data_IF_445148948529
#
_entry.id   IF_445148948529
#
_cell.length_a   1.000
_cell.length_b   1.000
_cell.length_c   1.000
_cell.angle_alpha   90.00
_cell.angle_beta   90.00
_cell.angle_gamma   90.00
#
_symmetry.space_group_name_H-M   'P 1'
#
loop_
_entity.id
_entity.type
_entity.pdbx_description
1 polymer ?
#
# COMPACT_ATOMS: atom_id res chain seq x y z
N UNK A 1 -7.69 -32.21 12.29
CA UNK A 1 -8.35 -30.68 11.37
C UNK A 1 -7.25 -30.54 10.96
N UNK A 2 -6.50 -30.71 9.22
CA UNK A 2 -5.30 -30.20 9.38
C UNK A 2 -5.36 -28.65 8.94
N UNK A 3 -4.92 -28.23 9.73
CA UNK A 3 -4.45 -26.57 9.15
C UNK A 3 -4.15 -25.93 8.00
N UNK A 4 -4.92 -25.70 6.89
CA UNK A 4 -4.93 -24.93 5.89
C UNK A 4 -4.28 -23.60 5.85
N UNK A 5 -3.02 -23.96 5.78
CA UNK A 5 -2.51 -22.13 5.88
C UNK A 5 -3.50 -21.71 4.70
N UNK A 6 -4.52 -20.79 4.78
CA UNK A 6 -5.36 -20.35 4.31
C UNK A 6 -4.81 -19.15 2.74
N UNK A 7 -3.92 -19.37 1.84
CA UNK A 7 -3.23 -17.92 1.20
C UNK A 7 -3.64 -18.22 0.02
N UNK A 8 -4.15 -16.99 -0.57
CA UNK A 8 -4.60 -17.19 -2.14
C UNK A 8 -3.34 -16.19 -3.20
N UNK A 9 -3.52 -16.57 -4.31
CA UNK A 9 -2.71 -16.37 -5.39
C UNK A 9 -3.72 -15.58 -6.48
N UNK A 10 -3.56 -14.42 -7.01
CA UNK A 10 -4.17 -13.71 -7.65
C UNK A 10 -3.15 -13.24 -9.49
N UNK A 11 -3.60 -13.63 -10.23
CA UNK A 11 -2.95 -13.15 -11.81
C UNK A 11 -4.14 -12.31 -12.18
N UNK A 12 -3.35 -10.59 -12.68
CA UNK A 12 -3.31 -9.72 -12.76
C UNK A 12 -3.83 -9.85 -14.60
N UNK A 13 -4.93 -8.78 -15.45
CA UNK A 13 -4.59 -8.26 -16.42
C UNK A 13 -2.96 -7.47 -16.47
N UNK A 14 -2.49 -8.12 -17.60
CA UNK A 14 -0.98 -7.20 -17.60
C UNK A 14 -1.10 -6.13 -17.62
N UNK A 15 -1.67 -5.43 -18.20
CA UNK A 15 -2.73 -3.87 -18.45
C UNK A 15 -3.06 -3.18 -17.18
N UNK A 16 -3.16 -3.88 -16.01
CA UNK A 16 -3.93 -3.44 -14.70
C UNK A 16 -2.51 -3.82 -13.60
N UNK A 17 -1.65 -3.47 -13.67
CA UNK A 17 -0.57 -4.07 -12.35
C UNK A 17 0.41 -3.34 -11.67
N UNK A 18 0.00 -1.67 -11.69
CA UNK A 18 0.64 -0.76 -11.07
C UNK A 18 -0.30 0.59 -11.19
N UNK A 19 0.04 1.45 -10.43
CA UNK A 19 -0.62 2.60 -10.16
C UNK A 19 -0.30 3.86 -11.66
N UNK A 20 -1.35 4.30 -12.22
CA UNK A 20 -1.04 5.26 -13.36
C UNK A 20 -1.07 6.54 -13.16
N UNK A 21 -0.09 6.92 -12.62
CA UNK A 21 0.13 8.41 -12.05
C UNK A 21 -0.62 9.33 -13.23
N UNK A 22 -0.33 9.16 -14.72
CA UNK A 22 -1.09 9.92 -15.68
C UNK A 22 -2.33 9.80 -15.69
N UNK A 23 -3.20 9.08 -14.61
CA UNK A 23 -4.79 8.91 -14.55
C UNK A 23 -5.27 9.51 -13.44
N UNK A 24 -4.09 9.72 -12.87
CA UNK A 24 -4.44 9.96 -10.90
C UNK A 24 -4.64 11.77 -10.87
N UNK A 25 -5.74 12.03 -10.34
CA UNK A 25 -6.07 13.86 -10.57
C UNK A 25 -6.62 13.59 -9.10
N UNK A 26 -6.59 15.35 -8.62
CA UNK A 26 -6.73 16.04 -7.57
C UNK A 26 -7.87 16.70 -8.64
N UNK A 27 -9.18 16.82 -7.95
CA UNK A 27 -10.17 17.57 -8.69
C UNK A 27 -11.04 18.89 -7.69
N UNK A 28 -10.38 20.05 -8.13
CA UNK A 28 -10.38 21.37 -6.63
C UNK A 28 -11.11 22.38 -7.85
N UNK A 29 -11.86 23.22 -7.28
CA UNK A 29 -11.93 24.42 -8.13
C UNK A 29 -11.21 25.37 -8.66
N UNK A 30 -10.25 25.78 -8.02
CA UNK A 30 -8.88 26.22 -8.31
C UNK A 30 -7.81 25.52 -8.71
N UNK A 31 -7.34 25.45 -9.76
CA UNK A 31 -6.64 24.49 -10.12
C UNK A 31 -5.34 24.69 -9.36
N UNK A 32 -4.28 25.40 -8.57
CA UNK A 32 -3.42 25.76 -7.67
C UNK A 32 -3.81 25.66 -6.40
N UNK A 33 -5.07 25.27 -6.03
CA UNK A 33 -5.34 24.19 -4.89
C UNK A 33 -4.73 23.16 -4.68
N UNK A 34 -4.43 22.55 -6.00
CA UNK A 34 -3.79 21.20 -5.81
C UNK A 34 -2.31 20.97 -6.53
N UNK A 35 -2.08 22.04 -7.56
CA UNK A 35 -0.85 22.14 -8.43
C UNK A 35 -0.06 23.36 -7.73
N UNK A 36 1.35 23.05 -7.95
CA UNK A 36 2.18 24.32 -7.99
C UNK A 36 1.84 24.62 -9.34
N UNK A 37 2.55 25.96 -9.63
CA UNK A 37 2.39 27.24 -10.24
C UNK A 37 3.95 26.92 -11.63
N UNK A 38 3.88 26.60 -12.62
CA UNK A 38 4.56 25.95 -13.46
C UNK A 38 4.63 26.87 -14.60
N UNK A 39 6.17 27.37 -14.99
CA UNK A 39 5.99 28.00 -16.36
C UNK A 39 5.63 27.49 -17.28
N UNK A 40 5.34 28.13 -18.52
CA UNK A 40 4.67 27.70 -19.44
C UNK A 40 5.40 26.67 -20.30
N UNK A 41 4.55 25.75 -20.55
CA UNK A 41 5.28 24.45 -21.35
C UNK A 41 6.05 23.70 -20.27
N UNK A 42 6.27 23.71 -19.41
CA UNK A 42 6.45 23.00 -17.84
C UNK A 42 5.87 21.94 -17.52
N UNK A 43 5.58 20.45 -17.77
CA UNK A 43 4.97 20.17 -17.17
C UNK A 43 5.44 19.79 -15.23
N UNK A 44 3.80 19.86 -14.64
CA UNK A 44 3.77 19.50 -13.10
C UNK A 44 4.00 18.23 -12.83
N UNK A 45 4.95 18.31 -11.99
CA UNK A 45 5.87 17.01 -11.49
C UNK A 45 4.85 16.48 -9.95
N UNK A 46 4.78 17.56 -9.72
CA UNK A 46 4.09 16.86 -7.88
C UNK A 46 2.74 16.89 -8.03
N UNK A 47 1.51 16.64 -9.16
CA UNK A 47 0.48 16.27 -9.09
C UNK A 47 -0.38 16.95 -10.77
N UNK A 48 -1.54 16.48 -10.70
CA UNK A 48 -2.13 16.25 -11.62
C UNK A 48 -3.81 16.96 -11.15
N UNK A 49 -3.58 18.06 -11.99
CA UNK A 49 -5.59 18.56 -12.01
C UNK A 49 -6.44 18.37 -12.86
N UNK A 50 -7.40 18.30 -12.84
CA UNK A 50 -8.81 18.16 -13.46
C UNK A 50 -10.02 19.24 -12.98
N UNK A 51 -10.54 19.79 -13.53
CA UNK A 51 -11.62 20.23 -13.40
C UNK A 51 -13.06 19.76 -12.74
N UNK A 52 -13.70 20.49 -12.25
CA UNK A 52 -15.10 20.03 -11.90
C UNK A 52 -15.97 19.85 -12.83
N UNK A 53 -16.22 20.46 -14.11
CA UNK A 53 -16.57 20.31 -15.13
C UNK A 53 -16.19 19.41 -16.39
N UNK A 54 -14.93 18.79 -16.77
CA UNK A 54 -14.28 17.93 -16.97
C UNK A 54 -14.74 16.96 -15.89
N UNK A 55 -14.55 16.87 -14.70
CA UNK A 55 -14.47 15.38 -13.56
C UNK A 55 -15.98 15.18 -13.86
N UNK A 56 -16.90 15.83 -14.10
CA UNK A 56 -18.56 15.60 -13.80
C UNK A 56 -18.78 14.97 -15.26
N UNK A 57 -18.17 14.89 -16.64
CA UNK A 57 -18.41 14.49 -17.60
C UNK A 57 -17.28 13.23 -17.86
N UNK A 58 -16.50 12.99 -17.30
CA UNK A 58 -15.57 11.66 -16.86
C UNK A 58 -16.36 10.64 -16.21
N UNK A 59 -17.31 11.30 -15.29
CA UNK A 59 -17.90 10.77 -14.11
C UNK A 59 -19.12 9.98 -15.16
N UNK A 60 -19.59 10.63 -15.89
CA UNK A 60 -20.86 10.37 -16.55
C UNK A 60 -20.75 9.21 -17.99
N UNK A 61 -19.54 9.85 -18.27
CA UNK A 61 -18.70 8.47 -19.60
C UNK A 61 -18.12 7.00 -19.06
N UNK A 62 -18.79 6.91 -17.98
CA UNK A 62 -17.74 5.92 -16.66
C UNK A 62 -18.35 5.11 -15.77
N UNK A 63 -19.36 5.83 -14.71
CA UNK A 63 -19.95 5.47 -13.88
C UNK A 63 -21.32 4.71 -14.38
N UNK A 64 -22.48 5.26 -15.28
CA UNK A 64 -23.78 4.65 -15.42
C UNK A 64 -23.75 3.15 -15.89
N UNK A 65 -24.57 2.70 -15.00
CA UNK A 65 -24.54 1.19 -15.48
C UNK A 65 -23.27 0.47 -15.24
N UNK A 66 -22.40 0.89 -14.42
CA UNK A 66 -20.91 0.28 -14.88
C UNK A 66 -20.61 -0.94 -13.97
N UNK A 67 -21.81 -1.36 -12.75
CA UNK A 67 -21.60 -2.37 -12.31
C UNK A 67 -22.51 -3.35 -12.74
N UNK A 68 -23.33 -3.27 -13.56
CA UNK A 68 -24.30 -3.82 -14.18
C UNK A 68 -24.34 -5.43 -14.22
N UNK A 69 -24.95 -6.50 -13.47
CA UNK A 69 -25.08 -7.73 -13.00
C UNK A 69 -23.47 -7.98 -12.40
N UNK A 70 -23.25 -7.24 -11.42
CA UNK A 70 -22.32 -7.55 -10.75
C UNK A 70 -22.74 -7.03 -9.27
N UNK A 71 -22.04 -7.77 -8.22
CA UNK A 71 -22.76 -7.22 -7.07
C UNK A 71 -22.12 -5.81 -6.50
N UNK A 72 -22.52 -5.12 -5.81
CA UNK A 72 -22.07 -3.93 -5.08
C UNK A 72 -21.80 -4.16 -3.56
N UNK A 73 -20.76 -4.60 -3.03
CA UNK A 73 -20.11 -4.45 -1.75
C UNK A 73 -19.96 -3.47 -1.06
N UNK A 74 -20.46 -3.48 -0.32
CA UNK A 74 -20.57 -1.93 0.68
C UNK A 74 -19.60 -2.64 1.56
N UNK A 75 -18.29 -1.38 1.85
CA UNK A 75 -17.43 -1.93 2.38
C UNK A 75 -16.65 -0.96 3.73
N UNK A 76 -17.22 -0.82 5.08
CA UNK A 76 -16.93 0.39 6.04
C UNK A 76 -15.71 -0.10 6.71
N UNK A 77 -14.84 0.74 6.63
CA UNK A 77 -14.06 0.42 7.39
C UNK A 77 -13.21 1.59 8.01
N UNK A 78 -12.00 1.60 8.82
CA UNK A 78 -11.29 2.55 9.72
C UNK A 78 -9.75 2.66 9.19
N UNK A 79 -9.27 3.62 8.99
CA UNK A 79 -8.23 4.10 8.54
C UNK A 79 -7.67 4.49 10.15
N UNK A 80 -6.67 3.79 11.06
CA UNK A 80 -6.68 4.01 12.24
C UNK A 80 -7.44 2.99 13.43
N UNK A 81 -6.96 2.98 14.62
CA UNK A 81 -7.29 1.78 15.81
C UNK A 81 -9.12 2.84 15.95
N UNK A 82 -10.14 1.94 16.05
CA UNK A 82 -11.46 1.93 15.56
C UNK A 82 -12.01 3.11 16.95
N UNK A 83 -12.26 3.93 16.65
CA UNK A 83 -12.71 5.31 17.74
C UNK A 83 -11.31 6.18 18.45
N UNK A 84 -10.18 6.13 17.48
CA UNK A 84 -8.82 6.76 17.97
C UNK A 84 -9.14 7.96 17.45
N UNK A 85 -8.16 8.82 18.39
CA UNK A 85 -8.64 10.41 17.67
C UNK A 85 -8.19 11.21 16.54
N UNK A 86 -7.09 10.26 15.88
CA UNK A 86 -6.96 10.43 14.71
C UNK A 86 -7.25 9.75 13.82
N UNK A 87 -8.18 8.95 14.53
CA UNK A 87 -8.68 7.66 13.17
C UNK A 87 -9.88 8.36 12.24
N UNK A 88 -9.94 7.78 10.77
CA UNK A 88 -11.31 8.39 9.97
C UNK A 88 -11.69 7.24 9.51
N UNK A 89 -12.97 7.26 9.18
CA UNK A 89 -13.75 6.14 8.66
C UNK A 89 -13.57 6.80 7.25
N UNK A 90 -14.24 5.57 6.19
CA UNK A 90 -14.59 5.47 5.03
C UNK A 90 -15.10 4.34 4.81
N UNK A 91 -16.27 4.77 3.77
CA UNK A 91 -17.44 3.88 3.31
C UNK A 91 -17.01 3.26 1.44
N UNK A 92 -16.31 2.34 1.06
CA UNK A 92 -15.91 1.86 0.08
C UNK A 92 -17.09 0.94 -1.19
N UNK A 93 -17.10 1.55 -1.51
CA UNK A 93 -18.51 0.92 -2.70
C UNK A 93 -17.35 0.33 -4.01
N UNK A 94 -17.83 -1.42 -4.14
CA UNK A 94 -16.65 -2.04 -5.34
C UNK A 94 -17.57 -2.60 -5.33
N UNK A 95 -17.41 -3.35 -6.51
CA UNK A 95 -17.87 -4.28 -7.70
C UNK A 95 -16.69 -5.45 -7.74
N UNK A 96 -15.71 -5.19 -6.82
CA UNK A 96 -14.65 -6.60 -6.67
C UNK A 96 -14.49 -7.12 -5.53
N UNK A 97 -14.76 -8.12 -5.92
CA UNK A 97 -14.46 -8.96 -4.46
C UNK A 97 -12.66 -9.78 -4.13
N UNK A 98 -12.05 -9.15 -4.74
CA UNK A 98 -10.66 -8.87 -4.54
C UNK A 98 -10.31 -7.63 -3.77
N UNK A 99 -10.82 -6.78 -3.91
CA UNK A 99 -10.88 -5.37 -3.28
C UNK A 99 -11.48 -5.44 -1.70
N UNK A 100 -12.83 -6.09 -1.37
CA UNK A 100 -12.96 -6.74 -0.30
C UNK A 100 -12.37 -6.97 0.57
N UNK A 101 -11.77 -8.45 -0.42
CA UNK A 101 -10.87 -9.07 0.71
C UNK A 101 -9.37 -8.46 0.76
N UNK A 102 -8.89 -7.85 0.47
CA UNK A 102 -7.16 -6.72 0.21
C UNK A 102 -8.15 -5.66 1.55
N UNK A 103 -9.07 -5.22 1.37
CA UNK A 103 -9.70 -3.92 2.76
C UNK A 103 -9.59 -4.92 3.16
N UNK A 104 -9.89 -6.44 3.65
CA UNK A 104 -10.29 -6.47 5.16
C UNK A 104 -9.18 -6.85 5.65
N UNK A 105 -7.92 -7.13 4.66
CA UNK A 105 -6.44 -7.45 5.74
C UNK A 105 -6.16 -5.73 5.82
N UNK A 106 -6.34 -5.21 4.89
CA UNK A 106 -4.93 -3.62 4.95
C UNK A 106 -5.92 -2.65 5.94
N UNK A 107 -7.11 -2.69 6.40
CA UNK A 107 -7.81 -2.02 7.06
C UNK A 107 -9.04 -2.75 8.34
N UNK A 108 -9.28 -2.04 8.96
CA UNK A 108 -10.66 -2.15 10.25
C UNK A 108 -12.09 -2.23 9.36
N UNK A 109 -11.81 -3.32 8.96
CA UNK A 109 -13.21 -3.58 7.88
C UNK A 109 -14.40 -4.65 8.98
N UNK A 110 -15.74 -3.67 9.08
CA UNK A 110 -17.04 -3.85 9.10
C UNK A 110 -18.21 -3.43 10.38
N UNK A 111 -18.89 -3.99 11.28
CA UNK A 111 -20.27 -3.50 11.34
C UNK A 111 -19.68 -3.00 12.79
N UNK A 112 -18.35 -3.23 13.76
CA UNK A 112 -18.00 -2.07 14.67
C UNK A 112 -17.34 -0.88 13.81
N UNK A 113 -16.92 -0.90 12.77
CA UNK A 113 -16.46 0.82 11.66
C UNK A 113 -18.16 1.22 11.91
N UNK A 114 -19.19 0.66 11.53
CA UNK A 114 -20.61 1.53 11.25
C UNK A 114 -21.00 1.52 12.74
N UNK A 115 -20.57 1.17 13.82
CA UNK A 115 -20.97 1.18 15.04
C UNK A 115 -20.41 2.48 15.79
N UNK A 116 -19.04 2.39 15.30
CA UNK A 116 -18.20 3.50 15.73
C UNK A 116 -18.83 4.90 14.72
N UNK A 117 -18.96 4.65 13.55
CA UNK A 117 -19.40 5.87 12.86
C UNK A 117 -20.81 6.60 13.21
N UNK A 118 -21.52 5.96 13.60
CA UNK A 118 -23.19 6.29 14.06
C UNK A 118 -23.53 7.19 13.14
N UNK A 119 -23.63 8.52 13.58
CA UNK A 119 -24.23 9.99 11.94
C UNK A 119 -23.59 10.51 12.01
N UNK A 120 -21.62 10.83 12.05
CA UNK A 120 -20.88 11.10 11.58
C UNK A 120 -20.55 10.86 10.24
N UNK A 121 -19.99 12.06 9.82
CA UNK A 121 -19.29 11.95 8.32
C UNK A 121 -17.78 11.24 8.15
N UNK A 122 -18.16 10.68 6.71
CA UNK A 122 -17.18 9.44 6.36
C UNK A 122 -16.45 9.85 4.80
N UNK A 123 -15.38 9.51 4.50
CA UNK A 123 -14.81 9.51 3.19
C UNK A 123 -15.54 8.61 2.64
N UNK A 124 -16.37 9.45 1.08
CA UNK A 124 -16.81 8.36 0.19
C UNK A 124 -16.04 8.29 -0.72
N UNK A 125 -15.91 6.54 -1.12
CA UNK A 125 -14.72 6.43 -1.96
C UNK A 125 -15.94 4.96 -3.03
N UNK A 126 -16.16 5.23 -3.70
CA UNK A 126 -16.69 4.79 -5.19
C UNK A 126 -15.82 3.97 -6.30
N UNK A 127 -15.49 2.88 -5.93
CA UNK A 127 -14.70 1.57 -6.82
C UNK A 127 -15.58 1.05 -7.97
N UNK A 128 -14.88 1.07 -9.65
CA UNK A 128 -15.30 -0.12 -10.08
C UNK A 128 -14.49 -0.41 -11.00
N UNK A 129 -14.41 -1.97 -11.32
CA UNK A 129 -13.58 -2.44 -12.22
C UNK A 129 -13.84 -1.92 -13.66
N UNK A 130 -14.93 -1.18 -13.95
CA UNK A 130 -15.34 -0.79 -14.97
C UNK A 130 -15.76 -1.61 -16.31
N UNK A 131 -16.40 -2.34 -15.86
CA UNK A 131 -16.66 -3.78 -17.10
C UNK A 131 -18.02 -4.59 -16.52
N UNK A 132 -18.67 -4.24 -16.70
CA UNK A 132 -20.68 -4.23 -16.68
C UNK A 132 -20.76 -5.50 -17.40
N UNK A 133 -21.63 -6.78 -16.85
CA UNK A 133 -22.68 -7.44 -17.79
C UNK A 133 -23.44 -7.50 -18.75
N UNK A 134 -23.77 -8.08 -19.57
CA UNK A 134 -22.81 -8.88 -20.65
C UNK A 134 -21.17 -8.36 -20.56
N UNK A 135 -20.39 -9.22 -20.45
CA UNK A 135 -18.95 -8.56 -21.01
C UNK A 135 -18.58 -8.40 -22.78
N UNK A 136 -18.08 -7.26 -23.09
CA UNK A 136 -18.05 -6.92 -24.11
C UNK A 136 -16.61 -7.07 -25.06
N UNK A 137 -15.90 -7.14 -23.91
CA UNK A 137 -14.33 -7.49 -23.89
C UNK A 137 -13.67 -8.44 -23.71
N UNK A 138 -12.45 -9.27 -24.32
CA UNK A 138 -11.45 -10.51 -23.67
C UNK A 138 -11.48 -9.81 -21.90
N UNK A 139 -11.51 -11.01 -21.16
CA UNK A 139 -10.99 -10.99 -19.80
C UNK A 139 -9.59 -11.97 -19.77
N UNK A 140 -8.97 -11.18 -19.39
CA UNK A 140 -7.60 -11.50 -19.29
C UNK A 140 -7.13 -12.05 -17.79
N UNK A 141 -6.86 -13.52 -17.27
CA UNK A 141 -6.79 -14.25 -16.50
C UNK A 141 -7.28 -14.29 -15.53
N UNK A 142 -8.84 -13.84 -15.49
CA UNK A 142 -10.05 -13.91 -14.90
C UNK A 142 -9.95 -12.33 -13.96
N UNK A 143 -9.55 -11.44 -14.53
CA UNK A 143 -9.19 -10.21 -13.85
C UNK A 143 -9.83 -9.22 -14.56
N UNK A 144 -11.18 -8.64 -14.09
CA UNK A 144 -11.92 -7.99 -14.27
C UNK A 144 -11.01 -6.14 -14.33
N UNK A 145 -10.76 -5.45 -15.48
CA UNK A 145 -10.25 -3.73 -15.62
C UNK A 145 -10.72 -3.52 -17.24
N UNK A 146 -10.64 -2.01 -16.98
CA UNK A 146 -10.92 -1.62 -18.56
C UNK A 146 -10.16 -0.13 -18.76
N UNK A 147 -8.86 -0.61 -19.25
CA UNK A 147 -7.35 -0.10 -18.91
C UNK A 147 -7.28 1.23 -19.68
N UNK A 148 -8.37 1.17 -21.10
CA UNK A 148 -8.51 2.17 -21.85
C UNK A 148 -9.09 3.49 -20.55
N UNK A 149 -10.26 3.12 -19.91
CA UNK A 149 -10.70 3.99 -18.95
C UNK A 149 -10.61 4.51 -17.86
N UNK A 150 -9.22 4.06 -17.42
CA UNK A 150 -8.89 4.10 -16.10
C UNK A 150 -8.82 5.94 -15.43
N UNK A 151 -9.50 5.89 -14.77
CA UNK A 151 -9.50 7.11 -13.86
C UNK A 151 -9.78 6.50 -12.46
N UNK A 152 -8.64 7.69 -11.72
CA UNK A 152 -8.62 7.71 -10.44
C UNK A 152 -8.23 9.34 -9.91
N UNK A 153 -9.88 9.79 -9.25
CA UNK A 153 -10.20 11.24 -8.93
C UNK A 153 -9.95 11.10 -7.25
N UNK A 154 -10.08 12.50 -6.99
CA UNK A 154 -9.61 12.73 -5.99
C UNK A 154 -10.53 14.13 -5.44
N UNK A 155 -11.52 14.46 -4.61
CA UNK A 155 -12.29 15.55 -4.53
C UNK A 155 -12.00 15.46 -2.79
N UNK A 156 -11.11 16.47 -2.17
CA UNK A 156 -10.73 16.56 -0.96
C UNK A 156 -11.47 17.86 -0.26
N UNK A 157 -12.36 18.42 -0.73
CA UNK A 157 -13.08 19.38 0.18
C UNK A 157 -14.68 18.53 0.72
N UNK A 158 -14.51 17.70 -0.81
CA UNK A 158 -16.04 16.88 -0.64
C UNK A 158 -15.94 15.16 0.41
N UNK A 159 -14.66 15.12 0.53
CA UNK A 159 -13.98 14.01 1.11
C UNK A 159 -14.59 12.86 0.02
N UNK A 160 -14.39 12.94 -1.27
CA UNK A 160 -14.66 12.04 -2.19
C UNK A 160 -13.33 10.84 -3.00
N UNK A 161 -13.42 10.31 -3.72
CA UNK A 161 -12.69 9.10 -4.10
C UNK A 161 -13.43 8.64 -5.22
N UNK A 162 -12.96 8.72 -6.63
CA UNK A 162 -13.49 7.97 -7.61
C UNK A 162 -12.78 7.35 -8.29
N UNK A 163 -12.85 6.33 -8.29
CA UNK A 163 -11.63 5.00 -8.63
C UNK A 163 -12.67 4.24 -9.94
N UNK A 164 -12.13 4.21 -11.26
CA UNK A 164 -12.62 3.25 -12.44
C UNK A 164 -11.60 2.76 -12.78
N UNK A 165 -11.84 1.52 -13.40
CA UNK A 165 -11.22 0.84 -14.71
C UNK A 165 -9.81 -0.08 -14.20
N UNK A 166 -9.64 -0.06 -12.84
CA UNK A 166 -8.65 -0.50 -12.14
C UNK A 166 -8.81 -1.65 -10.91
N UNK A 167 -8.18 -2.96 -10.77
CA UNK A 167 -8.33 -3.59 -9.67
C UNK A 167 -7.60 -3.78 -8.84
N UNK A 168 -6.55 -3.51 -9.10
CA UNK A 168 -5.05 -2.94 -9.15
C UNK A 168 -4.95 -2.20 -7.74
N UNK A 169 -4.32 -2.74 -6.60
CA UNK A 169 -3.50 -2.01 -5.07
C UNK A 169 -3.81 -0.75 -5.15
N UNK A 170 -2.88 0.41 -4.98
CA UNK A 170 -2.70 1.55 -4.98
C UNK A 170 -4.19 2.40 -5.83
N UNK A 171 -4.56 1.93 -6.75
CA UNK A 171 -5.93 2.36 -7.63
C UNK A 171 -7.44 2.05 -7.26
N UNK A 172 -7.16 0.73 -6.66
CA UNK A 172 -8.63 -0.01 -5.89
C UNK A 172 -8.74 -0.23 -4.35
N UNK A 173 -7.61 0.01 -3.86
CA UNK A 173 -7.71 -0.25 -2.31
C UNK A 173 -7.78 1.48 -1.72
N UNK A 174 -9.10 1.75 -1.98
CA UNK A 174 -9.50 2.97 -2.01
C UNK A 174 -8.67 3.89 -0.49
N UNK A 175 -8.64 3.29 0.87
CA UNK A 175 -8.62 3.44 2.43
C UNK A 175 -6.63 3.61 1.93
N UNK A 176 -5.86 3.07 0.86
CA UNK A 176 -4.50 3.02 1.17
C UNK A 176 -3.76 4.62 0.88
N UNK A 177 -3.51 4.41 -0.86
CA UNK A 177 -2.68 5.80 -1.36
C UNK A 177 -4.38 6.91 -1.07
N UNK A 178 -5.24 7.04 -1.99
CA UNK A 178 -6.41 7.49 -2.02
C UNK A 178 -6.65 8.44 -1.11
N UNK A 179 -7.01 7.81 -0.28
CA UNK A 179 -7.52 8.24 1.13
C UNK A 179 -6.40 8.36 2.25
N UNK A 180 -5.61 7.23 2.33
CA UNK A 180 -4.80 7.81 3.58
C UNK A 180 -3.27 8.63 3.36
N UNK A 181 -3.28 8.84 2.05
CA UNK A 181 -2.23 10.23 2.09
C UNK A 181 -3.11 11.20 1.28
N UNK A 182 -3.71 11.37 0.09
CA UNK A 182 -4.18 12.13 -0.59
C UNK A 182 -4.77 12.90 -0.28
N UNK A 183 -6.41 12.60 0.52
CA UNK A 183 -7.46 12.91 0.94
C UNK A 183 -6.65 13.60 2.27
N UNK A 184 -6.36 11.88 3.47
CA UNK A 184 -5.84 12.43 4.51
C UNK A 184 -4.70 13.33 4.60
N UNK A 185 -4.20 14.17 4.00
CA UNK A 185 -3.16 15.20 4.06
C UNK A 185 -4.10 16.52 3.86
N UNK A 186 -4.77 16.73 3.30
CA UNK A 186 -6.00 18.04 2.89
C UNK A 186 -6.69 17.83 4.76
N UNK A 187 -7.34 16.75 4.46
CA UNK A 187 -7.66 16.75 6.13
C UNK A 187 -7.03 16.96 7.35
N UNK A 188 -5.63 16.76 6.96
CA UNK A 188 -4.61 16.90 8.02
C UNK A 188 -4.10 18.17 8.20
N UNK A 189 -3.91 18.83 6.98
CA UNK A 189 -4.15 20.83 6.91
C UNK A 189 -4.80 21.24 7.60
N UNK A 190 -5.99 20.70 7.21
CA UNK A 190 -7.31 21.76 7.83
C UNK A 190 -7.34 21.40 9.51
N UNK A 191 -7.22 20.26 9.80
CA UNK A 191 -7.44 19.98 11.26
C UNK A 191 -5.76 19.95 11.81
N UNK A 192 -4.65 20.77 11.71
CA UNK A 192 -3.13 20.62 12.33
C UNK A 192 -2.44 19.12 12.48
N UNK A 193 -2.63 18.70 11.43
CA UNK A 193 -1.73 17.06 11.57
C UNK A 193 -1.51 16.52 10.12
N UNK A 194 -0.40 15.77 10.22
CA UNK A 194 0.38 15.50 8.93
C UNK A 194 -0.20 13.90 8.65
N UNK A 195 0.13 13.69 7.10
CA UNK A 195 -0.36 12.57 6.82
C UNK A 195 0.92 11.98 5.66
N UNK A 196 1.56 10.93 6.09
CA UNK A 196 2.86 10.97 5.53
C UNK A 196 2.96 9.73 4.94
N UNK A 197 4.09 9.29 3.50
CA UNK A 197 4.66 7.93 3.08
C UNK A 197 5.61 7.67 3.85
N UNK A 198 5.26 7.31 5.53
CA UNK A 198 6.67 7.13 6.19
C UNK A 198 6.21 5.39 6.97
N UNK A 199 7.33 4.74 7.09
CA UNK A 199 7.14 3.96 8.24
C UNK A 199 7.01 4.50 9.63
N UNK A 200 6.51 3.74 10.47
CA UNK A 200 6.97 3.94 11.71
C UNK A 200 7.51 2.00 12.35
N UNK A 201 8.95 2.91 13.00
CA UNK A 201 9.53 1.57 14.04
C UNK A 201 9.94 2.03 15.32
N UNK A 202 9.64 1.01 16.30
CA UNK A 202 10.73 1.18 18.05
C UNK A 202 11.70 0.54 17.78
N UNK A 203 12.87 1.24 17.95
CA UNK A 203 14.10 0.32 18.06
C UNK A 203 15.06 0.64 19.69
N UNK A 204 15.06 -0.61 20.12
CA UNK A 204 15.34 -0.63 21.67
C UNK A 204 16.83 -0.79 21.51
N UNK A 205 17.68 -0.21 22.73
CA UNK A 205 19.29 -0.31 22.63
C UNK A 205 19.49 -1.00 23.24
N UNK A 206 20.70 -1.68 23.41
CA UNK A 206 21.31 -2.72 25.03
C UNK A 206 20.75 -2.59 26.10
N UNK A 207 20.43 -1.14 26.39
CA UNK A 207 20.10 -0.71 28.06
C UNK A 207 18.70 -1.02 28.03
N UNK A 208 17.61 -0.99 27.09
CA UNK A 208 16.47 -1.05 27.27
C UNK A 208 15.75 -0.44 26.68
N UNK A 209 16.21 0.92 27.17
CA UNK A 209 15.94 2.17 26.20
C UNK A 209 15.44 2.04 24.64
N UNK A 210 14.16 2.31 24.49
CA UNK A 210 13.10 2.86 23.58
C UNK A 210 13.23 4.02 22.70
N UNK A 211 13.01 4.39 21.63
CA UNK A 211 12.79 5.33 20.90
C UNK A 211 12.02 4.82 19.46
N UNK A 212 11.15 5.39 19.01
CA UNK A 212 10.38 5.81 17.78
C UNK A 212 10.86 6.65 16.52
N UNK A 213 10.76 6.12 15.56
CA UNK A 213 11.18 6.82 14.61
C UNK A 213 10.59 6.41 12.98
N UNK A 214 10.21 7.64 12.45
CA UNK A 214 9.33 7.54 11.09
C UNK A 214 10.28 7.57 9.88
N UNK A 215 10.20 7.11 9.10
CA UNK A 215 11.14 7.18 7.73
C UNK A 215 10.31 7.34 6.44
N UNK A 216 10.75 8.15 6.09
CA UNK A 216 9.82 8.79 4.48
C UNK A 216 11.30 8.56 3.31
N UNK A 217 10.85 7.28 2.60
CA UNK A 217 11.65 6.72 1.45
C UNK A 217 10.69 6.40 -0.06
N UNK A 218 10.70 6.96 -1.05
CA UNK A 218 9.95 6.62 -2.04
C UNK A 218 9.54 4.91 -2.20
N UNK A 219 8.60 4.82 -3.20
CA UNK A 219 8.55 3.36 -3.37
C UNK A 219 9.48 2.60 -4.05
N UNK A 220 9.45 1.33 -3.29
CA UNK A 220 10.97 0.70 -4.07
C UNK A 220 12.47 1.10 -3.36
N UNK A 221 12.66 2.04 -2.33
CA UNK A 221 13.69 2.03 -1.55
C UNK A 221 13.83 1.84 -0.30
N UNK A 222 12.93 0.90 0.42
CA UNK A 222 13.35 0.31 1.13
C UNK A 222 12.74 0.38 2.99
N UNK A 223 11.60 1.04 2.30
CA UNK A 223 10.64 1.17 3.91
C UNK A 223 10.57 0.01 4.64
N UNK A 224 9.45 -1.12 3.81
CA UNK A 224 9.12 -2.42 4.70
C UNK A 224 10.83 -3.09 4.97
N UNK A 225 11.49 -3.29 4.56
CA UNK A 225 13.05 -3.64 4.65
C UNK A 225 13.41 -3.02 6.26
N UNK A 226 13.48 -1.96 6.21
CA UNK A 226 13.53 -1.03 7.30
C UNK A 226 12.55 -1.35 8.48
N UNK A 227 11.54 -1.20 8.07
CA UNK A 227 10.58 -1.07 9.25
C UNK A 227 10.40 -2.34 10.11
N UNK A 228 10.89 -3.72 9.11
CA UNK A 228 10.88 -4.74 9.71
C UNK A 228 12.55 -5.93 10.22
N UNK A 229 13.23 -4.68 10.22
CA UNK A 229 14.37 -5.15 10.12
C UNK A 229 14.93 -6.41 11.66
N UNK A 230 16.02 -7.25 10.87
CA UNK A 230 16.29 -7.89 11.79
C UNK A 230 17.62 -7.67 12.16
N UNK A 231 17.84 -6.92 13.51
CA UNK A 231 19.39 -5.78 13.87
C UNK A 231 20.52 -7.25 13.53
N UNK A 232 21.39 -6.49 12.89
CA UNK A 232 22.69 -7.66 13.09
C UNK A 232 23.87 -7.26 14.24
N UNK A 233 23.07 -6.09 14.76
CA UNK A 233 24.27 -5.36 16.25
C UNK A 233 23.57 -6.22 17.51
N UNK A 234 24.40 -6.98 17.51
CA UNK A 234 24.22 -7.54 19.07
C UNK A 234 23.16 -6.35 20.59
N UNK A 235 22.08 -6.92 21.14
CA UNK A 235 21.25 -6.36 22.14
C UNK A 235 20.45 -5.06 21.34
N UNK A 236 20.45 -4.65 19.89
CA UNK A 236 19.51 -4.05 19.59
C UNK A 236 18.50 -4.62 19.47
N UNK A 237 17.12 -4.34 19.16
CA UNK A 237 15.59 -4.70 19.03
C UNK A 237 14.88 -3.88 17.85
N UNK A 238 14.28 -4.16 16.95
CA UNK A 238 13.39 -3.44 16.14
C UNK A 238 12.30 -3.49 15.99
N UNK A 239 11.19 -3.45 16.27
CA UNK A 239 9.37 -3.54 15.76
C UNK A 239 8.93 -2.62 15.09
N UNK A 240 7.86 -3.41 14.39
CA UNK A 240 7.47 -2.53 13.28
C UNK A 240 5.90 -1.87 13.75
N UNK A 241 5.69 -0.42 13.65
CA UNK A 241 4.19 -0.27 14.04
C UNK A 241 3.88 -0.10 12.85
N UNK A 242 4.47 0.31 11.59
CA UNK A 242 3.77 0.40 10.24
C UNK A 242 5.12 0.87 9.23
N UNK A 243 4.68 0.25 7.80
CA UNK A 243 5.94 0.08 6.98
C UNK A 243 5.54 0.62 5.85
N UNK A 244 4.42 1.69 5.67
CA UNK A 244 4.03 2.71 4.58
C UNK A 244 3.82 3.88 4.97
N UNK A 245 2.44 4.15 5.66
CA UNK A 245 1.92 5.07 6.26
C UNK A 245 1.81 5.64 7.74
N UNK A 246 2.55 6.69 7.87
CA UNK A 246 1.78 7.29 9.24
C UNK A 246 0.78 8.74 9.28
N UNK A 247 0.06 8.76 10.15
CA UNK A 247 -0.84 10.12 10.63
C UNK A 247 0.22 10.55 11.79
N UNK A 248 0.67 11.61 11.78
CA UNK A 248 1.09 12.36 12.68
C UNK A 248 0.59 13.46 13.40
N UNK A 249 0.33 13.60 14.76
CA UNK A 249 -0.04 15.05 15.44
C UNK A 249 0.42 15.19 16.38
N UNK A 250 1.08 16.99 16.80
CA UNK A 250 1.69 17.10 18.50
C UNK A 250 0.16 16.68 19.49
N UNK A 251 0.82 15.94 20.37
CA UNK A 251 0.05 16.09 21.64
C UNK A 251 -0.12 17.28 22.27
N UNK A 252 -0.98 17.12 23.86
CA UNK A 252 -0.65 18.14 24.86
C UNK A 252 0.32 18.49 25.63
N UNK A 253 1.18 17.70 25.04
CA UNK A 253 2.34 17.63 25.90
C UNK A 253 4.01 18.00 25.15
N UNK A 254 3.75 18.77 23.75
CA UNK A 254 4.61 18.92 22.71
C UNK A 254 5.16 17.92 22.13
N UNK A 255 5.03 16.91 22.33
CA UNK A 255 5.55 16.29 21.30
C UNK A 255 4.72 15.03 20.35
N UNK A 256 5.29 15.08 19.14
CA UNK A 256 4.84 14.28 18.21
C UNK A 256 4.63 12.83 18.34
N UNK A 257 3.17 12.98 18.20
CA UNK A 257 2.50 11.06 17.89
C UNK A 257 2.63 10.64 16.82
N UNK A 258 2.73 9.25 16.18
CA UNK A 258 1.94 8.73 15.42
C UNK A 258 1.34 7.23 15.27
N UNK A 259 0.36 7.63 14.51
CA UNK A 259 -0.22 5.89 14.38
C UNK A 259 0.02 5.32 13.14
N UNK A 260 0.18 3.97 12.53
CA UNK A 260 0.23 3.77 11.82
C UNK A 260 -1.40 3.29 11.01
N UNK A 261 -2.26 4.11 9.67
CA UNK A 261 -3.71 3.80 9.86
C UNK A 261 -4.05 2.33 9.35
N UNK A 262 -2.65 1.95 8.46
CA UNK A 262 -3.35 0.57 7.92
C UNK A 262 -2.73 -0.63 9.46
N UNK A 263 -3.80 -1.48 8.90
CA UNK A 263 -4.25 -2.38 9.55
C UNK A 263 -3.00 -4.07 8.84
N UNK A 264 -2.50 -3.89 7.54
CA UNK A 264 -2.03 -5.04 7.21
C UNK A 264 -1.00 -4.14 6.58
N UNK A 265 0.03 -5.38 5.64
CA UNK A 265 1.15 -4.66 4.82
C UNK A 265 0.98 -5.42 3.52
N UNK A 266 1.07 -4.15 2.70
CA UNK A 266 1.22 -4.07 0.76
C UNK A 266 2.59 -4.49 0.20
N UNK A 267 3.30 -5.33 0.70
CA UNK A 267 4.58 -5.25 0.48
C UNK A 267 5.04 -5.66 -1.23
N UNK A 268 5.85 -5.32 -1.80
CA UNK A 268 6.68 -5.62 -2.70
C UNK A 268 7.09 -7.30 -2.18
N UNK A 269 6.66 -8.00 -3.39
CA UNK A 269 7.31 -9.20 -3.34
C UNK A 269 8.91 -9.70 -3.80
N UNK A 270 9.15 -9.40 -5.09
CA UNK A 270 10.17 -9.54 -5.45
C UNK A 270 11.69 -8.43 -4.90
N UNK A 271 12.62 -9.11 -4.21
CA UNK A 271 13.44 -8.99 -3.51
C UNK A 271 13.38 -9.23 -1.77
N UNK A 272 12.03 -9.80 -1.63
CA UNK A 272 11.76 -9.88 -0.41
C UNK A 272 12.22 -11.84 -0.14
N UNK A 273 13.18 -11.95 0.94
CA UNK A 273 13.67 -12.93 0.94
C UNK A 273 13.99 -13.59 2.10
N UNK A 274 14.83 -15.01 2.79
CA UNK A 274 15.37 -14.82 4.47
C UNK A 274 16.34 -13.91 4.86
N UNK A 275 17.07 -13.75 3.54
CA UNK A 275 18.36 -12.80 3.49
C UNK A 275 18.27 -11.64 3.72
N UNK A 276 16.72 -10.84 3.35
CA UNK A 276 16.77 -9.89 3.03
C UNK A 276 15.93 -8.85 3.89
N UNK A 277 14.42 -9.81 4.16
CA UNK A 277 13.91 -9.73 5.38
C UNK A 277 12.59 -10.61 5.95
N UNK A 278 13.39 -12.01 6.60
CA UNK A 278 12.95 -12.73 7.09
C UNK A 278 11.68 -12.49 8.12
N UNK A 279 11.51 -11.02 8.23
CA UNK A 279 10.47 -10.74 9.16
C UNK A 279 8.63 -10.46 8.08
N UNK A 280 9.08 -10.10 6.76
CA UNK A 280 8.52 -10.34 6.14
C UNK A 280 8.03 -11.77 5.80
N UNK A 281 8.96 -12.76 5.10
CA UNK A 281 8.67 -13.96 4.96
C UNK A 281 7.83 -14.81 5.49
N UNK A 282 8.21 -14.46 7.06
CA UNK A 282 7.15 -15.15 8.19
C UNK A 282 5.83 -14.39 8.65
N UNK A 283 6.09 -13.22 7.96
CA UNK A 283 4.22 -12.49 7.99
C UNK A 283 3.40 -13.28 6.99
N UNK A 284 3.52 -13.43 5.97
CA UNK A 284 2.95 -13.62 4.79
C UNK A 284 2.57 -15.37 4.93
N UNK A 285 3.06 -16.20 5.28
CA UNK A 285 2.66 -17.50 5.50
C UNK A 285 1.76 -17.77 5.60
N UNK A 286 0.55 -17.32 6.01
CA UNK A 286 -0.64 -17.41 6.38
C UNK A 286 -1.92 -16.42 5.93
N UNK A 287 -2.80 -16.67 5.94
CA UNK A 287 -3.93 -15.66 5.98
C UNK A 287 -3.54 -14.69 5.00
N UNK A 288 -2.75 -14.55 3.76
CA UNK A 288 -2.13 -13.85 2.99
C UNK A 288 -2.69 -13.85 1.41
N UNK A 289 -2.89 -12.79 0.93
CA UNK A 289 -2.68 -12.83 -0.54
C UNK A 289 -1.99 -12.16 -1.35
N UNK A 290 -1.64 -13.01 -2.54
CA UNK A 290 -0.59 -12.92 -3.49
C UNK A 290 -0.79 -12.29 -4.94
N UNK A 291 -0.29 -11.05 -5.32
CA UNK A 291 -0.86 -10.55 -6.62
C UNK A 291 0.49 -10.81 -7.60
N UNK A 292 0.18 -11.47 -8.76
CA UNK A 292 1.17 -11.44 -9.68
C UNK A 292 2.26 -12.13 -9.37
N UNK A 293 2.60 -13.07 -8.18
CA UNK A 293 4.08 -14.20 -8.04
C UNK A 293 3.73 -14.99 -9.02
N UNK A 294 4.72 -16.22 -9.01
CA UNK A 294 4.61 -17.24 -9.92
C UNK A 294 4.67 -18.26 -9.04
N UNK A 295 3.71 -19.71 -9.30
CA UNK A 295 2.87 -20.60 -8.54
C UNK A 295 4.09 -21.71 -8.97
N UNK A 296 4.64 -22.74 -7.81
CA UNK A 296 4.86 -23.91 -8.34
C UNK A 296 3.79 -25.04 -8.38
N UNK A 297 4.16 -25.93 -9.22
CA UNK A 297 2.91 -27.19 -9.53
C UNK A 297 2.68 -27.71 -8.42
N UNK A 298 2.92 -27.52 -7.12
CA UNK A 298 2.36 -28.10 -5.02
C UNK A 298 2.29 -26.64 -5.01
N UNK A 299 2.19 -25.40 -5.31
CA UNK A 299 1.51 -24.39 -4.83
C UNK A 299 1.89 -23.46 -4.03
N UNK A 300 3.57 -23.55 -4.08
CA UNK A 300 4.28 -22.66 -3.40
C UNK A 300 4.26 -21.22 -4.29
N UNK A 301 4.74 -20.10 -3.42
CA UNK A 301 4.62 -18.51 -4.79
C UNK A 301 6.32 -18.42 -4.58
N UNK A 302 6.54 -18.17 -5.46
CA UNK A 302 8.13 -17.94 -5.76
C UNK A 302 7.77 -16.23 -6.71
N UNK A 303 9.05 -15.79 -6.54
CA UNK A 303 10.13 -15.07 -7.47
C UNK A 303 11.20 -14.97 -7.47
N UNK A 304 11.76 -14.44 -7.94
CA UNK A 304 13.25 -13.96 -8.35
C UNK A 304 14.34 -14.06 -6.78
N UNK A 305 14.66 -14.35 -6.94
CA UNK A 305 15.91 -14.30 -5.28
C UNK A 305 15.10 -15.00 -4.25
N UNK A 306 14.42 -16.52 -4.85
CA UNK A 306 14.10 -17.74 -3.67
C UNK A 306 14.55 -18.65 -3.97
N UNK A 307 15.53 -18.64 -5.25
CA UNK A 307 15.38 -19.91 -5.35
C UNK A 307 16.75 -20.92 -4.47
N UNK A 308 17.39 -19.96 -3.33
CA UNK A 308 18.31 -20.89 -2.35
C UNK A 308 17.02 -21.00 -1.39
N UNK A 309 16.05 -20.50 -1.06
CA UNK A 309 14.61 -20.91 0.10
C UNK A 309 14.42 -22.00 -0.55
N UNK A 310 13.98 -22.34 -2.03
CA UNK A 310 12.95 -23.44 -2.41
C UNK A 310 14.13 -24.01 -2.55
N UNK A 311 15.13 -24.85 -3.26
CA UNK A 311 16.06 -25.48 -3.34
C UNK A 311 16.23 -26.42 -1.82
N UNK A 312 16.39 -25.41 -0.68
CA UNK A 312 16.42 -25.76 0.71
C UNK A 312 15.17 -26.39 1.40
N UNK A 313 14.19 -26.20 1.02
CA UNK A 313 12.70 -26.74 1.15
C UNK A 313 12.74 -27.68 1.06
N UNK A 314 12.92 -28.04 -0.45
CA UNK A 314 12.74 -29.13 -1.52
C UNK A 314 13.93 -30.17 -1.18
N UNK A 315 14.86 -29.68 -0.58
CA UNK A 315 16.15 -30.59 -0.25
C UNK A 315 16.67 -31.09 -1.72
N UNK A 316 16.71 -30.54 -2.81
CA UNK A 316 16.97 -30.92 -3.73
C UNK A 316 18.40 -30.29 -4.48
N UNK A 317 18.91 -30.92 -5.64
CA UNK A 317 19.85 -29.93 -6.35
C UNK A 317 19.85 -29.01 -7.50
N UNK A 318 20.68 -28.38 -7.61
CA UNK A 318 20.81 -26.85 -8.58
C UNK A 318 19.77 -27.58 -10.20
N UNK A 319 20.10 -28.84 -10.27
CA UNK A 319 19.62 -29.51 -11.32
C UNK A 319 18.26 -29.84 -11.25
N UNK A 320 17.66 -30.08 -10.29
CA UNK A 320 16.72 -30.60 -10.01
C UNK A 320 15.49 -29.30 -9.88
N UNK A 321 16.61 -28.01 -9.17
CA UNK A 321 15.98 -26.62 -8.85
C UNK A 321 15.17 -26.08 -10.58
N UNK A 322 16.25 -26.39 -11.57
CA UNK A 322 15.91 -25.68 -12.96
C UNK A 322 14.69 -26.85 -13.17
N UNK A 323 14.75 -28.35 -12.50
CA UNK A 323 13.37 -29.07 -13.58
C UNK A 323 12.12 -28.66 -12.83
N UNK A 324 11.88 -27.57 -11.92
CA UNK A 324 10.77 -27.54 -11.34
C UNK A 324 9.66 -26.67 -12.05
N UNK A 325 8.38 -27.34 -12.66
CA UNK A 325 7.10 -26.67 -13.21
C UNK A 325 7.14 -25.47 -12.25
N UNK A 326 6.80 -24.11 -13.26
CA UNK A 326 6.16 -23.00 -12.23
C UNK A 326 5.29 -22.69 -13.30
N UNK A 327 4.53 -21.93 -12.84
CA UNK A 327 3.53 -21.14 -13.62
C UNK A 327 3.94 -19.44 -13.54
N UNK A 328 4.35 -19.00 -14.11
CA UNK A 328 4.63 -17.34 -14.08
C UNK A 328 3.25 -16.42 -13.85
N UNK A 329 3.83 -15.50 -13.59
CA UNK A 329 2.74 -14.25 -13.18
C UNK A 329 1.42 -14.12 -14.86
N UNK A 330 1.55 -14.30 -15.64
CA UNK A 330 1.03 -14.07 -17.08
C UNK A 330 0.15 -15.57 -16.98
N UNK A 331 0.60 -15.83 -16.16
CA UNK A 331 -0.23 -17.93 -16.45
C UNK A 331 0.64 -18.69 -17.42
N UNK A 332 1.82 -18.41 -17.71
CA UNK A 332 2.50 -19.46 -18.62
C UNK A 332 3.37 -20.04 -17.60
N UNK A 333 3.44 -21.64 -18.56
CA UNK A 333 4.49 -22.62 -18.31
C UNK A 333 5.90 -21.49 -17.92
N UNK A 334 6.69 -22.06 -17.03
CA UNK A 334 8.20 -21.09 -16.91
C UNK A 334 8.61 -22.25 -15.97
N UNK A 335 10.00 -22.06 -16.16
CA UNK A 335 11.62 -22.80 -15.33
C UNK A 335 12.70 -21.83 -14.93
N UNK A 336 13.27 -21.73 -13.69
CA UNK A 336 14.42 -21.33 -13.43
C UNK A 336 15.35 -21.07 -14.37
N UNK A 337 15.48 -20.18 -15.39
CA UNK A 337 16.68 -20.09 -15.82
C UNK A 337 16.01 -19.79 -17.77
N UNK A 338 14.67 -19.63 -17.43
CA UNK A 338 13.64 -19.66 -18.75
C UNK A 338 13.89 -17.37 -19.47
N UNK A 339 13.76 -17.72 -20.43
CA UNK A 339 13.66 -15.97 -20.85
C UNK A 339 12.77 -15.62 -20.17
N UNK A 340 12.37 -14.02 -19.57
CA UNK A 340 11.56 -13.34 -18.76
C UNK A 340 11.41 -13.43 -17.23
N UNK A 341 10.70 -12.88 -17.11
CA UNK A 341 10.87 -13.13 -15.07
C UNK A 341 9.22 -13.76 -14.82
N UNK A 342 9.45 -14.72 -13.63
CA UNK A 342 8.16 -15.38 -13.04
C UNK A 342 7.11 -14.77 -12.56
N UNK A 343 7.71 -13.56 -11.92
CA UNK A 343 7.09 -12.60 -11.38
C UNK A 343 6.89 -11.39 -11.50
N UNK A 344 5.99 -10.27 -11.84
CA UNK A 344 6.10 -8.87 -11.85
C UNK A 344 7.02 -8.21 -11.04
N UNK A 345 7.49 -7.40 -11.67
CA UNK A 345 8.37 -6.68 -10.81
C UNK A 345 7.64 -5.81 -9.56
N UNK A 346 6.55 -5.94 -9.47
CA UNK A 346 5.72 -4.68 -8.91
C UNK A 346 4.54 -5.73 -7.82
N UNK A 347 5.09 -6.97 -8.39
CA UNK A 347 3.39 -8.21 -7.71
C UNK A 347 4.34 -7.83 -6.04
N UNK A 348 2.67 -8.29 -5.43
CA UNK A 348 2.60 -7.76 -3.81
C UNK A 348 2.48 -9.11 -3.21
N UNK A 349 2.33 -9.04 -1.77
CA UNK A 349 2.12 -9.55 -0.55
C UNK A 349 1.13 -8.56 -0.07
N UNK A 350 -0.39 -9.27 0.36
CA UNK A 350 -1.13 -8.67 1.15
C UNK A 350 -1.37 -9.48 2.68
N UNK A 351 -0.56 -8.62 3.42
CA UNK A 351 -0.57 -10.28 4.73
C UNK A 351 -0.92 -9.10 5.93
N UNK A 352 -2.00 -9.82 6.75
CA UNK A 352 -2.33 -8.77 8.33
C UNK A 352 -1.23 -8.35 9.25
N UNK A 353 -0.92 -7.13 9.14
CA UNK A 353 0.11 -6.98 10.64
C UNK A 353 0.54 -7.74 11.72
N UNK A 354 -0.50 -7.75 12.10
CA UNK A 354 -0.79 -8.77 13.82
C UNK A 354 0.16 -10.01 13.76
N UNK A 355 0.26 -10.66 12.16
CA UNK A 355 1.10 -11.64 12.01
C UNK A 355 2.55 -11.59 11.56
N UNK A 356 3.55 -9.76 11.90
CA UNK A 356 4.61 -9.98 11.74
C UNK A 356 5.10 -10.19 13.11
N UNK A 357 5.90 -10.87 13.61
CA UNK A 357 6.65 -11.72 14.49
C UNK A 357 7.13 -10.23 15.41
N UNK A 358 7.99 -9.29 14.39
CA UNK A 358 7.77 -8.23 15.33
C UNK A 358 7.32 -6.83 14.99
N UNK A 359 5.69 -7.05 15.09
CA UNK A 359 4.83 -6.35 15.47
C UNK A 359 4.92 -5.59 16.51
N UNK A 360 5.52 -4.34 16.59
CA UNK A 360 5.05 -3.39 18.38
C UNK A 360 3.73 -3.52 19.45
N UNK A 361 3.59 -3.88 20.40
CA UNK A 361 2.92 -4.21 20.91
C UNK A 361 1.90 -3.20 21.21
N UNK A 362 2.27 -2.05 20.72
CA UNK A 362 1.35 -0.12 20.54
C UNK A 362 1.09 -0.15 19.22
N UNK A 363 1.54 -1.11 18.18
CA UNK A 363 0.62 -1.05 17.13
C UNK A 363 -0.68 0.05 16.81
N UNK A 364 -1.40 -0.53 17.83
CA UNK A 364 -2.75 -0.04 17.58
C UNK A 364 -3.12 0.87 18.95
N UNK A 365 -2.56 1.03 19.10
CA UNK A 365 -2.79 2.67 20.37
C UNK A 365 -3.29 3.49 19.59
N UNK A 366 -4.66 4.01 20.45
CA UNK A 366 -5.57 4.93 19.85
C UNK A 366 -4.62 5.83 19.60
N UNK A 367 -4.07 6.40 20.65
CA UNK A 367 -3.04 8.11 20.52
C UNK A 367 -1.76 7.93 19.87
N UNK A 368 -1.70 6.66 19.61
CA UNK A 368 -0.03 6.09 18.99
C UNK A 368 1.02 6.53 19.82
N UNK A 369 2.38 6.51 18.73
CA UNK A 369 3.66 6.23 19.32
C UNK A 369 4.20 7.65 19.42
N UNK A 370 5.10 8.12 20.38
CA UNK A 370 5.82 9.41 20.18
C UNK A 370 7.31 9.16 19.16
N UNK A 371 6.75 10.20 18.28
CA UNK A 371 8.12 9.83 17.43
C UNK A 371 9.32 11.13 18.20
N UNK A 372 10.11 10.59 17.85
CA UNK A 372 11.80 10.86 18.27
C UNK A 372 12.66 11.62 17.14
N UNK A 373 12.78 10.79 15.88
CA UNK A 373 13.67 11.57 14.83
C UNK A 373 12.51 10.73 13.57
N UNK A 374 12.79 11.55 12.33
CA UNK A 374 12.83 11.59 11.14
C UNK A 374 13.46 11.34 10.32
N UNK A 375 13.27 10.21 9.65
CA UNK A 375 14.25 9.83 8.82
C UNK A 375 14.27 10.21 6.76
N UNK A 376 14.67 10.97 6.04
CA UNK A 376 14.98 11.02 4.42
C UNK A 376 15.78 10.13 4.01
N UNK A 377 15.35 9.67 2.49
CA UNK A 377 16.71 9.00 1.97
C UNK A 377 15.65 8.42 0.71
N UNK A 378 16.69 7.75 -0.22
CA UNK A 378 16.28 7.14 -1.43
C UNK A 378 17.55 6.90 -2.33
N UNK A 379 17.34 6.49 -3.57
CA UNK A 379 18.52 5.87 -4.04
C UNK A 379 19.56 7.30 -4.63
N UNK A 380 20.42 6.93 -4.08
CA UNK A 380 21.80 8.09 -4.40
C UNK A 380 22.96 7.49 -5.07
N UNK A 381 23.29 6.94 -5.86
CA UNK A 381 23.96 5.87 -6.63
C UNK A 381 25.82 6.65 -6.40
N UNK A 382 25.97 8.34 -6.26
CA UNK A 382 27.03 9.36 -5.75
C UNK A 382 26.80 10.64 -5.19
N UNK A 383 27.80 10.89 -4.58
CA UNK A 383 27.86 12.17 -3.78
C UNK A 383 27.50 12.39 -2.88
N UNK A 384 26.51 11.74 -2.29
CA UNK A 384 25.48 11.67 -1.08
C UNK A 384 25.99 11.10 0.01
N UNK A 385 26.71 11.25 1.16
CA UNK A 385 26.88 10.32 2.56
C UNK A 385 25.93 9.25 2.64
N UNK A 386 26.50 8.34 3.58
CA UNK A 386 25.34 7.17 4.06
C UNK A 386 24.49 7.93 5.30
N UNK A 387 24.79 8.77 6.09
CA UNK A 387 23.85 9.34 7.02
C UNK A 387 24.10 10.85 7.11
N UNK A 388 23.73 11.96 7.30
CA UNK A 388 23.72 12.73 7.77
C UNK A 388 22.65 13.60 8.43
N UNK A 389 22.98 14.34 9.50
CA UNK A 389 21.90 15.28 10.15
C UNK A 389 21.73 16.74 9.97
N UNK A 390 20.29 17.05 10.09
CA UNK A 390 19.66 18.58 9.83
C UNK A 390 20.59 19.45 11.31
N UNK A 391 20.86 20.31 11.67
CA UNK A 391 21.24 21.00 12.37
C UNK A 391 20.13 21.97 13.37
N UNK A 392 19.16 22.35 11.88
CA UNK A 392 17.82 22.44 12.31
C UNK A 392 17.07 21.99 11.36
N UNK A 393 15.21 22.03 12.08
CA UNK A 393 14.36 21.64 10.92
C UNK A 393 13.90 22.28 10.14
N UNK A 394 14.21 23.65 9.76
CA UNK A 394 14.47 24.41 8.45
C UNK A 394 14.99 23.41 7.64
N UNK A 395 16.55 23.59 7.60
CA UNK A 395 17.49 22.91 6.88
C UNK A 395 17.06 21.56 6.26
N UNK A 396 16.11 21.02 7.44
CA UNK A 396 15.72 19.53 7.14
C UNK A 396 14.77 19.79 5.97
N UNK A 397 13.72 20.62 5.69
CA UNK A 397 12.79 20.51 5.32
C UNK A 397 12.87 21.43 3.71
N UNK A 398 14.34 22.08 3.73
CA UNK A 398 14.61 22.62 2.27
C UNK A 398 15.79 21.98 1.64
N UNK A 399 15.26 21.75 0.30
CA UNK A 399 16.09 21.04 -0.73
C UNK A 399 17.66 22.26 -0.75
N UNK A 400 19.01 22.22 -0.48
CA UNK A 400 19.93 22.88 -1.17
C UNK A 400 19.42 23.47 -2.78
N UNK A 401 18.99 24.66 -3.14
CA UNK A 401 18.86 24.96 -4.21
C UNK A 401 18.98 24.95 -5.43
#
# INVERSE_FOLDING_TARGET
MNNALCSYLCRTDPRDVARVESKTWMVTKDKYDSVCHTPEGVKPIMGQWMSEEQFAQELDARFPGCMAGRPMYVVPFSMGPIGGPLSKIGIELTDSSYVVLCMKIMTRMGTKVLDALGNDDFVRCVHSVGLPRPVKQKVINHWPCNPEKVMIAHRPVEREIWSYGSGYGGNSLLGKKCFALRIACNIGYDEGWMAEHMLIMGITNPEGHERFVAAAFPSACGKTNLAMLEPTIPGWKVRVVGDDIAWMKFGEDGRLYAINPEAGFFGVAPGTSNKTNPMAMASFQKNSIFTNVAETADGEYFWEGLEKELKEKKNITDEQLRQIEIINWLGEKWHIGDEGKAAHPNSRFTAPAGQCPIIHPQWEAPQGVPIDAIIFGGRRPEGVPLVSFASVLFLALSFPS
#
